data_IF_617572351990
#
_entry.id   IF_617572351990
#
_cell.length_a   1.000
_cell.length_b   1.000
_cell.length_c   1.000
_cell.angle_alpha   90.00
_cell.angle_beta   90.00
_cell.angle_gamma   90.00
#
_symmetry.space_group_name_H-M   'P 1'
#
loop_
_entity.id
_entity.type
_entity.pdbx_description
1 polymer ?
#
# COMPACT_ATOMS: atom_id res chain seq x y z
N UNK A 1 15.22 -20.76 -9.13
CA UNK A 1 16.11 -19.97 -7.44
C UNK A 1 15.91 -18.54 -7.23
N UNK A 2 15.23 -18.57 -6.01
CA UNK A 2 14.40 -17.00 -5.19
C UNK A 2 16.16 -16.51 -5.02
N UNK A 3 16.30 -15.38 -5.43
CA UNK A 3 17.16 -14.11 -5.34
C UNK A 3 16.98 -13.58 -4.36
N UNK A 4 17.17 -13.68 -3.00
CA UNK A 4 16.89 -12.75 -1.82
C UNK A 4 17.09 -13.39 -0.75
N UNK A 5 17.20 -14.67 -0.43
CA UNK A 5 17.72 -15.26 1.02
C UNK A 5 15.91 -15.55 1.91
N UNK A 6 15.74 -15.22 2.73
CA UNK A 6 14.78 -15.48 3.29
C UNK A 6 14.24 -13.88 3.36
N UNK A 7 14.31 -12.71 2.44
CA UNK A 7 13.76 -11.49 2.57
C UNK A 7 12.02 -12.02 1.91
N UNK A 8 11.25 -11.25 2.07
CA UNK A 8 9.72 -11.09 1.25
C UNK A 8 10.12 -9.95 0.26
N UNK A 9 9.91 -10.27 -0.84
CA UNK A 9 10.55 -9.09 -2.07
C UNK A 9 9.14 -9.01 -2.94
N UNK A 10 8.73 -7.77 -3.01
CA UNK A 10 7.90 -7.67 -3.65
C UNK A 10 8.15 -6.37 -5.16
N UNK A 11 7.27 -6.28 -6.25
CA UNK A 11 7.80 -5.29 -6.96
C UNK A 11 6.97 -4.17 -7.10
N UNK A 12 6.84 -3.12 -7.47
CA UNK A 12 5.86 -2.15 -7.41
C UNK A 12 6.51 -1.09 -8.63
N UNK A 13 5.43 -0.83 -9.69
CA UNK A 13 6.05 0.38 -10.29
C UNK A 13 4.52 1.54 -10.49
N UNK A 14 5.19 2.92 -11.06
CA UNK A 14 4.09 4.41 -11.49
C UNK A 14 3.99 3.89 -12.95
N UNK A 15 4.21 3.09 -13.94
CA UNK A 15 4.70 2.66 -15.02
C UNK A 15 3.36 1.47 -15.36
N UNK A 16 2.10 1.68 -15.82
CA UNK A 16 1.29 0.64 -15.71
C UNK A 16 1.31 -0.77 -16.83
N UNK A 17 2.26 -0.58 -17.51
CA UNK A 17 2.59 -1.53 -18.69
C UNK A 17 3.81 -2.15 -18.19
N UNK A 18 4.72 -1.70 -17.36
CA UNK A 18 5.34 -2.53 -16.23
C UNK A 18 5.05 -3.30 -15.88
N UNK A 19 4.44 -3.06 -14.69
CA UNK A 19 3.31 -3.83 -13.79
C UNK A 19 2.90 -4.74 -14.45
N UNK A 20 2.09 -4.82 -15.79
CA UNK A 20 1.69 -6.03 -16.39
C UNK A 20 3.02 -7.29 -17.14
N UNK A 21 3.87 -6.25 -17.76
CA UNK A 21 4.83 -7.12 -18.11
C UNK A 21 5.80 -7.94 -16.91
N UNK A 22 5.76 -6.98 -15.87
CA UNK A 22 6.50 -7.66 -14.79
C UNK A 22 5.30 -9.35 -14.65
N UNK A 23 4.06 -9.31 -14.12
CA UNK A 23 3.18 -9.94 -13.63
C UNK A 23 3.09 -11.02 -15.11
N UNK A 24 3.34 -10.63 -15.98
CA UNK A 24 3.30 -11.67 -17.31
C UNK A 24 5.10 -12.71 -17.30
N UNK A 25 5.95 -12.05 -16.75
CA UNK A 25 7.31 -12.64 -17.20
C UNK A 25 7.35 -12.40 -15.42
N UNK A 26 7.14 -13.54 -14.62
CA UNK A 26 7.32 -13.65 -13.39
C UNK A 26 5.73 -14.23 -12.59
N UNK A 27 5.91 -15.19 -11.84
CA UNK A 27 4.95 -15.31 -10.50
C UNK A 27 5.46 -15.74 -9.26
N UNK A 28 6.79 -15.90 -8.49
CA UNK A 28 7.32 -15.85 -7.56
C UNK A 28 6.89 -14.60 -6.60
N UNK A 29 7.35 -13.11 -7.39
CA UNK A 29 6.93 -12.50 -6.46
C UNK A 29 5.96 -11.59 -6.82
N UNK A 30 5.27 -10.69 -5.63
CA UNK A 30 4.12 -9.97 -5.34
C UNK A 30 4.60 -8.85 -6.55
N UNK A 31 3.10 -8.03 -6.95
CA UNK A 31 3.39 -7.11 -8.17
C UNK A 31 1.85 -6.32 -7.69
N UNK A 32 2.53 -5.01 -7.82
CA UNK A 32 1.63 -3.59 -7.19
C UNK A 32 1.93 -2.47 -7.86
N UNK A 33 0.67 -1.63 -8.37
CA UNK A 33 0.84 -0.68 -8.95
C UNK A 33 1.16 0.53 -8.22
N UNK A 34 1.68 1.72 -8.48
CA UNK A 34 1.51 2.94 -7.82
C UNK A 34 0.93 4.00 -8.59
N UNK A 35 -0.32 4.13 -7.75
CA UNK A 35 -0.72 5.19 -8.72
C UNK A 35 -0.78 6.62 -7.44
N UNK A 36 -0.81 7.79 -7.80
CA UNK A 36 -0.97 9.23 -7.14
C UNK A 36 -2.24 9.03 -6.22
N UNK A 37 -3.25 9.02 -7.02
CA UNK A 37 -4.52 9.04 -6.01
C UNK A 37 -4.89 10.37 -5.87
N UNK A 38 -3.89 11.42 -6.34
CA UNK A 38 -4.40 12.65 -5.54
C UNK A 38 -4.50 13.59 -7.10
N UNK A 39 -5.11 14.25 -7.09
CA UNK A 39 -5.25 15.47 -8.64
C UNK A 39 -3.94 16.13 -8.73
N UNK A 40 -2.87 15.20 -9.88
CA UNK A 40 -1.75 15.98 -10.56
C UNK A 40 -1.84 16.14 -11.72
N UNK A 41 -3.00 16.10 -12.15
CA UNK A 41 -3.25 16.13 -13.79
C UNK A 41 -2.21 17.09 -14.59
N UNK A 42 -1.39 17.93 -14.10
CA UNK A 42 -0.17 18.48 -14.60
C UNK A 42 1.30 17.79 -14.68
N UNK A 43 1.13 17.01 -14.06
CA UNK A 43 2.69 16.21 -13.94
C UNK A 43 2.41 14.57 -14.24
N UNK A 44 1.08 13.89 -14.38
CA UNK A 44 0.92 12.93 -15.03
C UNK A 44 -0.24 12.90 -16.04
N UNK A 45 -0.87 12.18 -17.06
CA UNK A 45 -1.89 12.44 -17.74
C UNK A 45 -2.50 11.14 -17.71
N UNK A 46 -1.84 9.98 -17.34
CA UNK A 46 -2.68 9.22 -17.45
C UNK A 46 -3.18 8.76 -16.36
N UNK A 47 -4.54 8.87 -16.38
CA UNK A 47 -5.84 8.49 -15.30
C UNK A 47 -5.75 7.39 -14.33
N UNK A 48 -5.40 6.18 -14.95
CA UNK A 48 -5.20 5.16 -14.30
C UNK A 48 -4.13 5.00 -12.70
N UNK A 49 -2.85 5.81 -13.36
CA UNK A 49 -2.25 6.74 -12.56
C UNK A 49 -2.80 7.62 -11.64
N UNK A 50 -3.70 8.19 -11.56
CA UNK A 50 -4.16 9.55 -10.89
C UNK A 50 -5.32 9.25 -10.22
N UNK A 51 -6.34 8.30 -10.34
CA UNK A 51 -7.56 7.95 -9.96
C UNK A 51 -7.37 6.71 -9.23
N UNK A 52 -7.50 7.02 -7.81
CA UNK A 52 -7.38 5.74 -7.03
C UNK A 52 -8.92 4.44 -7.65
N UNK A 53 -9.58 4.78 -8.24
CA UNK A 53 -10.66 3.63 -8.91
C UNK A 53 -10.49 3.40 -9.35
N UNK A 54 -9.63 4.02 -11.14
CA UNK A 54 -8.98 3.25 -12.06
C UNK A 54 -8.01 2.47 -11.69
N UNK A 55 -6.99 3.12 -10.80
CA UNK A 55 -5.81 2.29 -10.25
C UNK A 55 -6.37 0.75 -9.94
N UNK A 56 -7.20 0.74 -9.08
CA UNK A 56 -7.60 -0.45 -8.12
C UNK A 56 -9.00 -1.32 -9.60
N UNK A 57 -9.36 -0.37 -10.31
CA UNK A 57 -10.11 -1.51 -12.05
C UNK A 57 -9.12 -2.15 -12.63
N UNK A 58 -8.00 -1.29 -12.97
CA UNK A 58 -6.71 -2.02 -13.71
C UNK A 58 -6.01 -3.23 -12.76
N UNK A 59 -5.59 -3.02 -11.65
CA UNK A 59 -4.95 -3.72 -10.75
C UNK A 59 -5.92 -5.36 -10.56
N UNK A 60 -7.53 -5.27 -10.91
CA UNK A 60 -7.93 -6.22 -11.10
C UNK A 60 -7.84 -7.01 -12.19
N UNK A 61 -8.18 -6.30 -13.30
CA UNK A 61 -8.12 -6.36 -14.69
C UNK A 61 -6.83 -7.56 -15.06
N UNK A 62 -5.78 -6.55 -14.52
CA UNK A 62 -4.19 -7.20 -14.91
C UNK A 62 -3.87 -7.98 -13.94
N UNK A 63 -4.67 -8.53 -12.82
CA UNK A 63 -4.29 -9.54 -11.83
C UNK A 63 -3.34 -9.14 -11.07
N UNK A 64 -2.59 -7.97 -11.06
CA UNK A 64 -1.85 -7.58 -9.64
C UNK A 64 -2.49 -7.83 -8.58
N UNK A 65 -1.67 -7.77 -7.69
CA UNK A 65 -1.74 -8.35 -6.28
C UNK A 65 -2.21 -7.02 -5.34
N UNK A 66 -1.69 -5.73 -5.37
CA UNK A 66 -2.56 -4.79 -5.06
C UNK A 66 -2.27 -3.57 -5.74
N UNK A 67 -2.29 -2.34 -4.95
CA UNK A 67 -2.12 -1.01 -5.41
C UNK A 67 -1.54 -0.92 -4.09
N UNK A 68 -0.84 0.95 -4.41
CA UNK A 68 -0.31 1.72 -3.62
C UNK A 68 -0.34 3.11 -4.47
N UNK A 69 -0.82 3.59 -3.09
CA UNK A 69 -1.03 5.08 -3.30
C UNK A 69 -1.20 5.84 -2.14
N UNK A 70 -1.09 7.72 -2.78
CA UNK A 70 -0.40 8.58 -1.88
C UNK A 70 -1.66 8.11 -0.69
N UNK A 71 -1.57 8.71 0.64
CA UNK A 71 -2.41 8.65 1.78
C UNK A 71 -3.46 9.40 1.80
N UNK A 72 -3.59 10.71 1.55
CA UNK A 72 -4.32 11.54 1.29
C UNK A 72 -5.98 10.86 1.31
N UNK A 73 -6.39 10.42 0.14
CA UNK A 73 -7.06 9.94 -0.28
C UNK A 73 -7.79 8.99 0.86
N UNK A 74 -7.28 8.14 1.72
CA UNK A 74 -7.32 6.89 2.59
C UNK A 74 -7.35 7.45 3.91
N UNK A 75 -7.05 8.54 4.16
CA UNK A 75 -7.16 9.17 5.26
C UNK A 75 -8.44 10.15 5.19
N UNK A 76 -8.53 10.88 4.24
CA UNK A 76 -10.03 11.45 3.93
C UNK A 76 -11.17 10.13 4.03
N UNK A 77 -10.98 9.33 3.14
CA UNK A 77 -12.25 8.42 3.33
C UNK A 77 -11.76 7.45 3.90
N UNK A 78 -11.53 6.64 5.18
CA UNK A 78 -10.86 5.28 5.63
C UNK A 78 -11.98 4.19 5.01
N UNK A 79 -13.51 4.24 4.64
CA UNK A 79 -13.78 3.45 4.11
C UNK A 79 -13.30 2.88 2.98
N UNK A 80 -12.98 3.49 2.27
CA UNK A 80 -12.51 3.07 0.87
C UNK A 80 -11.94 1.85 1.46
N UNK A 81 -10.66 1.87 2.00
CA UNK A 81 -9.89 0.57 2.54
C UNK A 81 -10.85 -0.28 2.63
N UNK A 82 -11.50 -1.49 3.33
CA UNK A 82 -12.48 -2.21 3.70
C UNK A 82 -13.43 -2.09 2.40
N UNK A 83 -13.41 -1.28 1.46
CA UNK A 83 -14.19 -1.67 0.17
C UNK A 83 -13.56 -2.04 -0.40
N UNK A 84 -12.45 -1.76 -1.04
CA UNK A 84 -11.46 -2.00 -2.03
C UNK A 84 -11.13 -3.35 -1.74
N UNK A 85 -10.67 -3.90 -0.36
CA UNK A 85 -9.94 -4.80 0.05
C UNK A 85 -11.32 -6.37 -0.15
N UNK A 86 -12.23 -6.16 0.51
CA UNK A 86 -13.33 -6.73 0.45
C UNK A 86 -13.71 -6.98 -0.99
N UNK A 87 -13.91 -6.16 -1.38
CA UNK A 87 -14.68 -6.27 -3.01
C UNK A 87 -13.97 -6.75 -4.60
N UNK A 88 -12.57 -6.60 -3.83
CA UNK A 88 -11.41 -7.17 -4.73
C UNK A 88 -10.20 -7.80 -4.53
N UNK A 89 -10.63 -7.92 -3.17
CA UNK A 89 -9.24 -8.96 -2.98
C UNK A 89 -7.61 -8.53 -3.03
N UNK A 90 -7.39 -7.48 -2.95
CA UNK A 90 -6.26 -6.33 -3.45
C UNK A 90 -5.41 -6.07 -1.96
N UNK A 91 -4.43 -6.27 -1.92
CA UNK A 91 -3.70 -5.64 -1.03
C UNK A 91 -3.71 -3.93 -1.23
N UNK A 92 -3.76 -3.07 -0.33
CA UNK A 92 -3.78 -1.81 -0.14
C UNK A 92 -2.86 -1.46 0.66
N UNK A 93 -1.82 -0.48 -0.04
CA UNK A 93 -0.75 -0.11 0.30
C UNK A 93 -0.38 1.41 0.34
N UNK A 94 0.14 2.53 1.44
CA UNK A 94 0.25 3.69 0.75
C UNK A 94 1.96 4.14 0.74
N UNK A 95 1.89 5.54 -0.13
CA UNK A 95 3.07 6.37 0.10
C UNK A 95 2.67 7.76 0.20
N UNK A 96 3.82 8.82 0.33
CA UNK A 96 3.57 9.90 0.58
C UNK A 96 3.98 10.59 2.03
N UNK A 97 3.45 12.12 2.34
CA UNK A 97 4.54 12.49 3.65
C UNK A 97 3.71 12.05 5.00
N UNK A 98 2.26 11.28 4.97
CA UNK A 98 1.91 10.81 5.75
C UNK A 98 2.05 10.00 6.44
N UNK A 99 2.90 8.85 5.94
CA UNK A 99 3.36 7.64 6.73
C UNK A 99 4.69 7.94 7.30
N UNK A 100 4.82 9.21 7.48
CA UNK A 100 6.30 9.13 8.33
C UNK A 100 5.38 9.81 9.94
N UNK A 101 4.09 10.07 9.56
CA UNK A 101 3.78 10.14 10.60
C UNK A 101 3.05 9.51 12.02
N UNK A 102 3.47 9.08 12.88
CA UNK A 102 2.97 7.95 13.67
C UNK A 102 1.38 7.95 14.17
N UNK A 103 0.84 8.99 14.27
CA UNK A 103 -0.91 9.08 14.23
C UNK A 103 -1.11 8.77 13.21
N UNK A 104 -0.80 8.86 11.92
CA UNK A 104 -1.82 8.48 10.77
C UNK A 104 -0.98 7.21 10.09
N UNK A 105 0.12 6.81 10.75
CA UNK A 105 0.13 5.14 10.74
C UNK A 105 -0.77 4.20 11.23
N UNK A 106 -0.92 4.96 12.99
CA UNK A 106 -1.66 4.12 13.42
C UNK A 106 -3.22 3.92 12.98
N UNK A 107 -3.88 5.24 12.57
CA UNK A 107 -4.96 5.24 11.56
C UNK A 107 -5.05 4.52 10.62
N UNK A 108 -4.20 4.37 9.59
CA UNK A 108 -4.15 3.18 8.51
C UNK A 108 -3.55 1.88 8.92
N UNK A 109 -3.48 1.77 10.49
CA UNK A 109 -2.87 0.38 10.30
C UNK A 109 -3.88 -0.29 11.28
N UNK A 110 -4.99 0.40 11.75
CA UNK A 110 -6.53 -0.43 12.01
C UNK A 110 -7.20 -0.17 11.23
N UNK A 111 -6.91 0.00 9.70
CA UNK A 111 -7.96 -0.11 8.41
C UNK A 111 -7.29 -1.31 7.54
N UNK A 112 -6.06 -1.63 7.45
CA UNK A 112 -5.16 -2.20 6.87
C UNK A 112 -3.63 -3.44 6.94
N UNK A 113 -3.97 -4.70 6.98
CA UNK A 113 -2.32 -5.08 6.84
C UNK A 113 -1.62 -4.64 5.55
N UNK A 114 -0.78 -3.46 5.57
CA UNK A 114 0.54 -3.68 5.30
C UNK A 114 0.59 -1.91 4.58
N UNK A 115 2.12 -1.42 4.56
CA UNK A 115 2.23 -0.59 3.45
C UNK A 115 3.64 -0.47 3.03
N UNK A 116 3.97 0.23 1.78
CA UNK A 116 5.34 0.53 1.24
C UNK A 116 6.40 1.75 1.82
N UNK A 117 7.25 1.00 2.03
CA UNK A 117 8.15 1.97 3.22
C UNK A 117 9.98 1.61 2.44
N UNK A 118 10.43 3.38 3.25
CA UNK A 118 11.85 3.54 3.23
C UNK A 118 12.32 4.04 4.26
N UNK A 119 13.39 4.51 4.46
CA UNK A 119 14.90 4.10 4.42
C UNK A 119 15.11 2.99 5.55
N UNK A 120 15.20 3.72 6.64
CA UNK A 120 15.24 3.23 8.44
C UNK A 120 13.97 2.69 7.63
N UNK A 121 14.07 1.16 7.63
CA UNK A 121 12.75 0.67 7.09
C UNK A 121 11.29 0.64 8.07
N UNK A 122 10.86 2.53 8.01
CA UNK A 122 10.28 2.52 8.56
C UNK A 122 10.71 3.21 10.03
N UNK A 123 11.44 3.07 10.83
CA UNK A 123 12.69 1.65 10.76
C UNK A 123 11.80 1.08 12.31
N UNK A 124 12.06 -0.37 12.40
CA UNK A 124 11.64 -0.94 13.34
C UNK A 124 9.96 -0.63 13.42
N UNK A 125 9.14 -0.27 12.08
CA UNK A 125 8.13 0.37 12.08
C UNK A 125 7.58 0.96 13.71
N UNK A 126 7.84 2.02 13.94
CA UNK A 126 8.54 1.56 15.11
C UNK A 126 7.91 0.94 15.95
N UNK A 127 8.98 0.51 16.54
CA UNK A 127 9.03 -0.98 17.46
C UNK A 127 7.41 -1.33 18.32
N UNK A 128 6.63 0.05 18.25
CA UNK A 128 5.57 0.72 19.11
C UNK A 128 4.21 0.44 18.44
N UNK A 129 4.44 -0.44 17.23
CA UNK A 129 3.11 -1.24 17.50
C UNK A 129 3.13 -2.12 18.96
N UNK A 130 4.62 -1.90 19.59
CA UNK A 130 5.22 -2.01 20.92
C UNK A 130 4.48 -2.58 21.91
N UNK A 131 4.20 -3.71 21.30
CA UNK A 131 3.00 -4.56 21.97
C UNK A 131 1.89 -4.06 21.71
N UNK A 132 0.68 -4.58 20.54
CA UNK A 132 -0.84 -4.09 20.14
C UNK A 132 -1.20 -4.91 21.47
N UNK A 133 -0.43 -4.59 22.84
CA UNK A 133 -0.31 -6.14 23.24
C UNK A 133 0.15 -4.77 24.64
N UNK A 134 0.73 -5.56 25.40
CA UNK A 134 0.63 -5.03 26.98
C UNK A 134 -1.04 -5.09 27.40
N UNK A 135 -1.64 -4.40 26.42
CA UNK A 135 -2.93 -3.88 26.72
C UNK A 135 -4.30 -4.55 26.20
N UNK A 136 -3.82 -5.58 25.21
CA UNK A 136 -5.01 -6.58 25.65
C UNK A 136 -5.38 -6.94 27.12
N UNK A 137 -4.18 -6.75 27.75
CA UNK A 137 -3.94 -6.36 29.39
C UNK A 137 -4.69 -5.85 29.82
N UNK A 138 -6.02 -4.73 29.93
CA UNK A 138 -6.66 -3.69 29.74
C UNK A 138 -6.34 -2.53 30.33
N UNK A 139 -6.06 -2.27 31.56
CA UNK A 139 -6.31 -1.39 32.36
C UNK A 139 -5.38 0.12 31.93
N UNK A 140 -4.09 -0.30 30.79
CA UNK A 140 -3.25 0.72 30.51
C UNK A 140 -2.71 0.83 29.53
N UNK A 141 -3.13 1.12 28.53
CA UNK A 141 -2.12 1.82 27.49
C UNK A 141 -1.52 3.25 28.29
N UNK A 142 -0.46 3.75 27.92
CA UNK A 142 -0.76 5.33 28.47
C UNK A 142 -1.97 6.06 27.84
#
# INVERSE_FOLDING_TARGET
MAFGRSRHVVFSCFAPDVCVLLRAKQSTYRVYFLTCGVDVEHLVWDTRCIALNHAVAFSQVEQLHGIVTNSDPLLDKPALIPAIKNNTQLDVFTWGDHNTSHAHVRQMYLFSDGLHFSIAGNQHMHQLVLESIKTNFPTLAP
#
